data_IF_381783936217
#
_entry.id   IF_381783936217
#
_cell.length_a   1.000
_cell.length_b   1.000
_cell.length_c   1.000
_cell.angle_alpha   90.00
_cell.angle_beta   90.00
_cell.angle_gamma   90.00
#
_symmetry.space_group_name_H-M   'P 1'
#
loop_
_entity.id
_entity.type
_entity.pdbx_description
1 polymer ?
#
# COMPACT_ATOMS: atom_id res chain seq x y z
N UNK A 1 -4.06 10.45 -7.61
CA UNK A 1 -3.95 10.89 -9.08
C UNK A 1 -3.11 10.97 -9.94
N UNK A 2 -1.53 10.48 -9.27
CA UNK A 2 -0.49 11.16 -10.17
C UNK A 2 -0.40 9.51 -11.14
N UNK A 3 -1.22 8.22 -10.33
CA UNK A 3 -0.97 7.16 -10.46
C UNK A 3 -2.14 6.68 -11.34
N UNK A 4 -2.75 7.09 -12.12
CA UNK A 4 -3.74 7.06 -12.31
C UNK A 4 -3.64 7.26 -14.11
N UNK A 5 -3.70 6.64 -15.64
CA UNK A 5 -3.72 7.08 -16.91
C UNK A 5 -4.94 7.62 -17.03
N UNK A 6 -4.88 8.74 -16.71
CA UNK A 6 -5.83 9.44 -17.01
C UNK A 6 -6.20 9.99 -18.84
N UNK A 7 -4.86 10.18 -19.37
CA UNK A 7 -4.76 10.65 -20.79
C UNK A 7 -4.95 9.53 -21.22
N UNK A 8 -4.13 8.32 -21.21
CA UNK A 8 -3.99 7.03 -21.95
C UNK A 8 -5.64 6.16 -21.94
N UNK A 9 -6.32 6.07 -20.59
CA UNK A 9 -7.32 5.20 -20.52
C UNK A 9 -8.77 5.82 -20.25
N UNK A 10 -8.87 6.91 -20.20
CA UNK A 10 -9.90 7.82 -20.04
C UNK A 10 -9.81 8.89 -20.51
N UNK A 11 -9.05 9.06 -21.15
CA UNK A 11 -9.14 10.65 -22.90
C UNK A 11 -9.37 12.24 -22.20
N UNK A 12 -8.69 12.16 -21.10
CA UNK A 12 -9.02 13.16 -20.28
C UNK A 12 -7.81 14.11 -20.58
N UNK A 13 -7.66 15.32 -21.78
CA UNK A 13 -6.72 16.11 -22.18
C UNK A 13 -6.29 17.02 -21.47
N UNK A 14 -6.90 17.17 -19.86
CA UNK A 14 -6.63 18.38 -18.99
C UNK A 14 -5.59 17.97 -18.68
N UNK A 15 -5.43 16.48 -18.89
CA UNK A 15 -4.00 15.78 -17.96
C UNK A 15 -3.07 16.46 -19.06
N UNK A 16 -3.02 16.10 -20.43
CA UNK A 16 -1.54 16.40 -20.81
C UNK A 16 -1.25 17.49 -21.16
N UNK A 17 -2.27 18.91 -20.98
CA UNK A 17 -1.85 20.27 -20.74
C UNK A 17 -0.98 20.59 -19.37
N UNK A 18 -1.37 19.74 -18.40
CA UNK A 18 -0.93 19.87 -17.59
C UNK A 18 0.89 19.02 -17.13
N UNK A 19 0.93 18.24 -17.85
CA UNK A 19 2.05 17.50 -18.54
C UNK A 19 2.70 18.64 -18.90
N UNK A 20 2.05 18.80 -19.74
CA UNK A 20 3.00 20.23 -20.90
C UNK A 20 3.27 21.60 -20.09
N UNK A 21 2.62 21.85 -19.36
CA UNK A 21 2.98 22.56 -18.70
C UNK A 21 4.15 22.28 -17.45
N UNK A 22 4.10 21.19 -16.61
CA UNK A 22 5.39 20.79 -16.11
C UNK A 22 6.90 20.44 -16.71
N UNK A 23 6.48 20.01 -17.85
CA UNK A 23 8.02 19.62 -18.93
C UNK A 23 8.42 20.88 -19.69
N UNK A 24 7.46 22.05 -19.33
CA UNK A 24 8.14 23.50 -20.14
C UNK A 24 8.74 24.36 -18.85
N UNK A 25 8.99 23.61 -17.43
CA UNK A 25 10.06 24.23 -16.39
C UNK A 25 11.24 23.58 -16.48
N UNK A 26 12.59 23.97 -16.92
CA UNK A 26 13.46 23.25 -17.34
C UNK A 26 13.85 22.45 -15.52
N UNK A 27 13.72 22.99 -14.66
CA UNK A 27 14.47 22.40 -13.08
C UNK A 27 13.49 21.61 -12.64
N UNK A 28 11.91 21.58 -12.62
CA UNK A 28 10.89 20.67 -12.75
C UNK A 28 10.40 19.89 -13.29
N UNK A 29 10.82 19.63 -14.55
CA UNK A 29 10.99 18.84 -15.61
C UNK A 29 12.12 17.33 -15.29
N UNK A 30 13.14 18.25 -15.12
CA UNK A 30 14.29 17.45 -14.94
C UNK A 30 14.06 16.56 -13.85
N UNK A 31 13.86 17.36 -12.45
CA UNK A 31 13.40 16.84 -10.97
C UNK A 31 12.26 15.56 -11.05
N UNK A 32 11.06 15.90 -11.71
CA UNK A 32 9.87 14.69 -12.21
C UNK A 32 9.96 14.25 -12.82
N UNK A 33 11.14 13.89 -13.56
CA UNK A 33 11.43 13.04 -14.68
C UNK A 33 10.41 12.83 -15.39
N UNK A 34 9.82 14.27 -15.77
CA UNK A 34 8.57 14.24 -16.77
C UNK A 34 8.86 14.13 -18.42
N UNK A 35 10.22 14.83 -18.53
CA UNK A 35 10.64 14.13 -20.15
C UNK A 35 11.13 12.90 -20.50
N UNK A 36 10.88 12.01 -19.68
CA UNK A 36 11.27 10.91 -19.77
C UNK A 36 9.61 9.81 -19.48
N UNK A 37 8.91 9.82 -18.97
CA UNK A 37 7.87 9.15 -18.46
C UNK A 37 6.43 9.88 -19.12
N UNK A 38 6.45 10.94 -20.08
CA UNK A 38 4.94 10.95 -20.65
C UNK A 38 3.83 11.75 -19.91
N UNK A 39 2.65 11.35 -20.09
CA UNK A 39 1.78 12.50 -19.28
C UNK A 39 1.64 11.94 -17.70
N UNK A 40 0.55 12.64 -17.01
CA UNK A 40 0.33 12.47 -15.25
C UNK A 40 -0.68 10.98 -15.62
N UNK A 41 0.41 10.05 -14.91
CA UNK A 41 -0.75 8.95 -14.87
C UNK A 41 0.18 7.59 -15.03
N UNK A 42 1.60 7.76 -15.58
CA UNK A 42 2.38 6.90 -16.41
C UNK A 42 3.74 7.02 -14.65
N UNK A 43 3.40 8.05 -13.80
CA UNK A 43 4.35 8.19 -12.89
C UNK A 43 4.75 6.83 -11.67
N UNK A 44 5.81 6.30 -11.50
CA UNK A 44 6.42 5.71 -11.00
C UNK A 44 6.73 5.84 -9.70
N UNK A 45 7.43 5.29 -8.80
CA UNK A 45 7.98 5.54 -7.68
C UNK A 45 9.17 6.58 -7.46
N UNK A 46 9.65 6.67 -8.54
CA UNK A 46 11.14 8.23 -8.81
C UNK A 46 10.22 9.27 -8.34
N UNK A 47 9.34 9.46 -9.84
CA UNK A 47 8.42 11.02 -9.49
C UNK A 47 7.89 10.88 -8.80
N UNK A 48 6.80 9.89 -7.89
CA UNK A 48 6.00 10.40 -6.85
C UNK A 48 6.99 10.69 -5.66
N UNK A 49 8.22 10.03 -5.32
CA UNK A 49 9.01 10.73 -4.38
C UNK A 49 9.68 12.02 -4.64
N UNK A 50 10.47 12.52 -5.85
CA UNK A 50 10.66 14.10 -6.25
C UNK A 50 9.23 14.41 -5.52
N UNK A 51 7.84 14.49 -6.44
CA UNK A 51 6.58 15.34 -5.83
C UNK A 51 6.65 15.05 -4.14
N UNK A 52 7.00 14.46 -3.49
CA UNK A 52 6.66 14.42 -2.24
C UNK A 52 8.48 15.17 -1.44
N UNK A 53 9.24 15.26 -1.83
CA UNK A 53 10.47 15.98 -1.50
C UNK A 53 10.07 17.43 -1.97
N UNK A 54 9.58 18.10 -2.99
CA UNK A 54 8.96 19.08 -3.60
C UNK A 54 7.65 19.31 -2.67
N UNK A 55 6.54 19.05 -2.53
CA UNK A 55 5.70 19.34 -1.87
C UNK A 55 6.59 19.61 -0.04
N UNK A 56 7.21 18.75 0.48
CA UNK A 56 7.54 18.70 2.15
C UNK A 56 8.40 19.91 1.61
N UNK A 57 9.31 20.48 1.12
CA UNK A 57 9.89 21.93 0.62
C UNK A 57 8.88 23.22 0.82
N UNK A 58 7.70 22.60 0.11
CA UNK A 58 6.65 23.68 -0.65
C UNK A 58 5.78 24.01 1.30
N UNK A 59 5.52 22.82 2.10
CA UNK A 59 5.30 23.12 3.22
C UNK A 59 6.09 23.44 3.87
N UNK A 60 7.49 23.08 3.94
CA UNK A 60 8.24 24.05 5.42
C UNK A 60 8.24 25.38 5.17
N UNK A 61 8.24 25.61 3.68
CA UNK A 61 8.78 27.11 3.35
C UNK A 61 7.24 28.10 3.61
N UNK A 62 5.99 27.53 3.08
CA UNK A 62 4.77 27.86 3.69
C UNK A 62 5.16 28.33 5.58
N UNK A 63 5.28 27.21 6.24
CA UNK A 63 4.51 27.05 7.81
C UNK A 63 6.41 27.80 8.36
N UNK A 64 7.12 27.83 7.55
CA UNK A 64 8.17 28.03 8.45
C UNK A 64 8.36 29.27 9.74
N UNK A 65 7.72 30.58 9.79
CA UNK A 65 6.99 31.25 10.84
C UNK A 65 6.48 30.71 11.70
N UNK A 66 5.54 29.46 11.75
CA UNK A 66 4.81 28.44 12.50
C UNK A 66 5.99 27.49 13.27
N UNK A 67 6.28 26.95 12.92
CA UNK A 67 7.70 26.37 13.10
C UNK A 67 9.09 26.81 14.09
N UNK A 68 9.57 28.50 13.22
CA UNK A 68 10.42 28.99 14.17
C UNK A 68 9.11 30.05 15.83
N UNK A 69 7.74 30.08 15.74
CA UNK A 69 6.93 30.61 16.94
C UNK A 69 7.41 29.50 17.97
N UNK A 70 7.24 27.82 17.19
CA UNK A 70 7.14 26.72 17.71
C UNK A 70 8.16 26.32 18.81
N UNK A 71 9.32 26.60 17.84
CA UNK A 71 10.89 26.49 18.48
C UNK A 71 10.83 24.75 17.90
N UNK A 72 10.25 24.65 16.81
CA UNK A 72 9.98 22.98 16.30
C UNK A 72 11.13 23.03 15.14
N UNK A 73 12.30 22.71 14.79
CA UNK A 73 13.03 22.07 13.65
C UNK A 73 12.76 21.62 12.57
N UNK A 74 12.49 22.75 11.24
CA UNK A 74 11.76 21.74 9.96
C UNK A 74 12.93 20.47 9.47
N UNK A 75 14.33 20.53 10.11
CA UNK A 75 14.86 19.50 9.63
C UNK A 75 14.87 17.89 11.23
N UNK A 76 14.93 18.18 11.87
CA UNK A 76 14.40 17.56 13.13
C UNK A 76 12.86 16.73 12.74
N UNK A 77 12.13 17.16 12.15
CA UNK A 77 10.61 17.14 11.71
C UNK A 77 10.98 15.85 10.26
N UNK A 78 11.79 16.50 9.61
CA UNK A 78 11.92 15.55 8.22
C UNK A 78 12.80 13.90 8.84
N UNK A 79 13.55 14.67 9.83
CA UNK A 79 14.67 13.25 10.18
C UNK A 79 13.53 12.14 10.82
N UNK A 80 12.78 12.66 11.66
CA UNK A 80 11.80 11.95 12.20
C UNK A 80 10.79 10.67 11.26
N UNK A 81 10.59 11.73 10.25
CA UNK A 81 9.59 11.40 9.89
C UNK A 81 10.61 10.20 8.29
N UNK A 82 11.67 10.30 8.06
CA UNK A 82 12.46 9.58 7.26
C UNK A 82 12.63 7.86 8.60
N UNK A 83 13.11 8.10 10.07
CA UNK A 83 13.11 7.59 10.61
C UNK A 83 12.10 6.24 10.69
N UNK A 84 10.32 6.62 10.49
CA UNK A 84 9.92 6.04 10.59
C UNK A 84 9.63 5.53 9.49
N UNK A 85 10.16 5.42 8.11
CA UNK A 85 10.20 4.73 6.63
C UNK A 85 11.55 4.04 6.85
N UNK A 86 12.56 4.02 7.37
CA UNK A 86 13.97 3.34 7.49
C UNK A 86 13.47 2.31 7.93
N UNK A 87 12.52 1.77 9.18
CA UNK A 87 12.38 0.32 9.41
C UNK A 87 11.24 -0.77 8.21
N UNK A 88 10.73 0.20 7.39
CA UNK A 88 9.93 -0.12 6.20
C UNK A 88 10.50 -0.65 4.80
N UNK A 89 12.15 0.21 4.90
CA UNK A 89 13.09 0.09 3.69
C UNK A 89 13.70 -1.00 4.36
N UNK A 90 14.51 -1.41 5.42
CA UNK A 90 15.08 -2.71 5.79
C UNK A 90 14.44 -4.01 5.85
N UNK A 91 13.35 -3.67 6.29
CA UNK A 91 12.01 -5.25 6.50
C UNK A 91 11.48 -5.38 4.98
N UNK A 92 12.18 -4.33 3.41
CA UNK A 92 11.96 -4.73 2.61
C UNK A 92 13.28 -5.41 1.87
N UNK A 93 14.33 -4.85 2.55
CA UNK A 93 15.50 -5.45 1.63
C UNK A 93 15.49 -6.67 2.64
N UNK A 94 15.39 -7.07 3.83
CA UNK A 94 15.53 -8.76 4.09
C UNK A 94 14.43 -9.48 3.82
N UNK A 95 13.24 -9.01 3.55
CA UNK A 95 12.17 -9.62 2.66
C UNK A 95 12.67 -9.93 1.15
N UNK A 96 13.18 -9.53 0.36
CA UNK A 96 14.01 -9.46 -0.89
C UNK A 96 14.88 -10.52 -0.98
N UNK A 97 16.19 -10.35 0.46
CA UNK A 97 17.28 -11.12 0.85
C UNK A 97 16.55 -13.01 1.04
N UNK A 98 15.70 -12.82 1.84
CA UNK A 98 15.07 -14.42 1.89
C UNK A 98 14.31 -14.58 0.88
N UNK A 99 13.87 -14.24 -0.72
CA UNK A 99 13.47 -14.48 -1.77
C UNK A 99 14.26 -14.83 -2.21
N UNK A 100 15.15 -14.54 -2.43
CA UNK A 100 16.38 -14.68 -3.16
C UNK A 100 17.11 -16.12 -2.48
N UNK A 101 17.80 -16.41 -1.31
CA UNK A 101 17.69 -17.38 -0.42
C UNK A 101 16.69 -18.52 -0.57
N UNK A 102 15.32 -18.68 -0.82
CA UNK A 102 14.22 -19.25 -0.78
C UNK A 102 14.41 -20.15 -2.29
N UNK A 103 14.45 -19.39 -3.50
CA UNK A 103 14.21 -19.49 -4.54
C UNK A 103 15.97 -20.56 -4.84
N UNK A 104 16.99 -19.56 -4.14
CA UNK A 104 18.40 -20.24 -4.48
C UNK A 104 18.72 -21.94 -3.72
N UNK A 105 17.47 -22.14 -2.86
CA UNK A 105 17.16 -22.80 -1.85
C UNK A 105 16.14 -24.40 -2.52
N UNK A 106 15.50 -23.81 -3.25
CA UNK A 106 14.44 -24.78 -4.09
C UNK A 106 13.40 -25.04 -3.20
N UNK A 107 13.36 -23.66 -2.15
CA UNK A 107 12.44 -23.88 -0.98
C UNK A 107 11.36 -22.78 -1.62
N UNK A 108 11.19 -22.27 -2.52
CA UNK A 108 10.12 -21.64 -3.34
C UNK A 108 9.20 -22.91 -3.87
N UNK A 109 9.90 -23.48 -4.82
CA UNK A 109 9.19 -24.43 -5.65
C UNK A 109 8.71 -25.67 -4.60
N UNK A 110 9.07 -25.97 -3.32
CA UNK A 110 8.30 -26.66 -2.37
C UNK A 110 7.42 -25.90 -2.21
N UNK A 111 7.30 -25.04 -1.55
CA UNK A 111 5.81 -24.79 -1.26
C UNK A 111 4.94 -23.78 -2.33
N UNK A 112 5.32 -23.95 -3.68
CA UNK A 112 4.89 -23.87 -4.78
C UNK A 112 3.54 -25.29 -4.85
N UNK A 113 4.82 -26.27 -5.10
CA UNK A 113 4.15 -27.38 -5.04
C UNK A 113 3.33 -28.27 -4.21
N UNK A 114 3.71 -27.83 -2.70
CA UNK A 114 2.29 -28.04 -1.68
C UNK A 114 1.34 -27.21 -1.82
N UNK A 115 1.53 -26.17 -1.91
CA UNK A 115 0.34 -24.94 -2.26
C UNK A 115 -0.62 -25.52 -3.60
N UNK A 116 0.12 -26.01 -4.74
CA UNK A 116 -1.20 -26.54 -5.80
C UNK A 116 -2.10 -28.13 -5.74
N UNK A 117 -0.90 -28.39 -4.53
CA UNK A 117 -1.13 -30.18 -4.17
C UNK A 117 -3.02 -29.67 -3.16
N UNK A 118 -2.60 -28.58 -2.63
CA UNK A 118 -3.38 -28.30 -1.14
C UNK A 118 -4.60 -27.27 -2.00
N UNK A 119 -4.35 -26.67 -3.10
CA UNK A 119 -5.17 -25.89 -3.53
C UNK A 119 -5.77 -25.88 -4.52
N UNK A 120 -5.46 -27.14 -5.73
CA UNK A 120 -5.84 -27.81 -6.53
C UNK A 120 -7.35 -27.87 -6.73
N UNK A 121 -7.77 -28.38 -5.63
CA UNK A 121 -9.40 -28.69 -5.83
C UNK A 121 -10.54 -27.59 -5.85
N UNK A 122 -9.83 -26.28 -5.56
CA UNK A 122 -10.13 -24.72 -5.25
C UNK A 122 -10.07 -24.13 -6.63
N UNK A 123 -11.39 -23.02 -6.72
CA UNK A 123 -11.56 -22.23 -7.87
C UNK A 123 -10.42 -21.29 -7.06
N UNK A 124 -10.13 -20.34 -8.36
CA UNK A 124 -9.65 -18.85 -7.93
C UNK A 124 -10.06 -17.90 -7.33
N UNK A 125 -11.89 -18.21 -6.77
CA UNK A 125 -12.37 -17.27 -6.23
C UNK A 125 -12.60 -17.98 -4.92
N UNK A 126 -12.19 -18.83 -4.82
CA UNK A 126 -12.41 -19.88 -3.01
C UNK A 126 -10.37 -19.39 -2.67
N UNK A 127 -9.61 -19.71 -3.65
CA UNK A 127 -8.50 -19.10 -3.26
C UNK A 127 -8.25 -17.68 -3.03
N UNK A 128 -8.67 -16.72 -3.39
CA UNK A 128 -8.89 -15.23 -3.06
C UNK A 128 -9.64 -15.03 -2.18
N UNK A 129 -10.63 -15.61 -1.36
CA UNK A 129 -11.30 -15.79 0.01
C UNK A 129 -10.51 -16.07 1.12
N UNK A 130 -9.82 -17.41 0.95
CA UNK A 130 -9.04 -17.91 1.53
C UNK A 130 -7.68 -16.90 1.99
N UNK A 131 -7.04 -16.22 0.99
CA UNK A 131 -5.99 -15.81 0.95
C UNK A 131 -6.38 -13.87 2.15
N UNK A 132 -8.17 -13.54 1.87
CA UNK A 132 -8.22 -12.76 3.02
C UNK A 132 -8.49 -12.74 3.99
N UNK A 133 -9.21 -14.65 4.46
CA UNK A 133 -9.19 -14.67 5.57
C UNK A 133 -7.83 -14.92 6.24
N UNK A 134 -6.51 -15.59 6.00
CA UNK A 134 -5.32 -15.33 6.12
C UNK A 134 -4.67 -14.46 6.47
N UNK A 135 -5.13 -13.29 5.36
CA UNK A 135 -4.25 -11.65 5.96
C UNK A 135 -5.20 -11.18 7.37
N UNK A 136 -6.48 -11.47 7.41
CA UNK A 136 -6.81 -10.74 8.94
C UNK A 136 -6.07 -10.79 10.18
N UNK A 137 -5.87 -11.84 10.31
CA UNK A 137 -4.70 -12.45 11.67
C UNK A 137 -3.31 -11.95 11.26
N UNK A 138 -2.62 -11.83 9.95
CA UNK A 138 -1.45 -11.09 9.63
C UNK A 138 -1.51 -9.95 9.72
N UNK A 139 -2.37 -8.95 9.41
CA UNK A 139 -2.40 -7.59 9.45
C UNK A 139 -2.95 -7.15 10.87
N UNK A 140 -3.13 -8.17 11.79
CA UNK A 140 -3.61 -8.05 12.98
C UNK A 140 -1.99 -7.95 13.97
N UNK A 141 -1.29 -8.93 13.60
CA UNK A 141 0.09 -9.22 13.93
C UNK A 141 1.19 -8.18 13.61
N UNK A 142 1.23 -7.77 12.20
CA UNK A 142 1.78 -6.77 11.39
C UNK A 142 1.22 -5.51 11.09
N UNK A 143 1.01 -4.47 11.64
CA UNK A 143 0.41 -3.49 12.04
C UNK A 143 0.80 -2.62 10.82
N UNK A 144 1.57 -2.41 9.88
CA UNK A 144 2.27 -1.83 8.84
C UNK A 144 1.92 -2.49 7.73
N UNK A 145 1.22 -1.74 6.80
CA UNK A 145 0.93 -2.40 5.31
C UNK A 145 1.73 -2.30 4.78
N UNK A 146 2.10 -1.34 4.53
CA UNK A 146 4.21 -1.80 3.34
C UNK A 146 4.92 -3.29 3.92
N UNK A 147 5.23 -2.58 5.34
CA UNK A 147 5.99 -3.90 5.69
C UNK A 147 5.15 -5.40 6.03
N UNK A 148 3.94 -5.57 6.24
CA UNK A 148 3.18 -6.74 5.27
C UNK A 148 3.09 -7.19 4.66
N UNK A 149 3.14 -6.28 3.46
CA UNK A 149 2.85 -6.09 1.73
C UNK A 149 4.35 -7.14 1.33
N UNK A 150 5.25 -5.93 1.80
CA UNK A 150 6.41 -6.74 1.17
C UNK A 150 7.10 -7.66 1.58
N UNK A 151 6.78 -8.66 2.95
CA UNK A 151 7.03 -9.99 3.81
C UNK A 151 6.01 -10.88 2.78
N UNK A 152 4.94 -10.96 2.49
CA UNK A 152 4.25 -11.51 2.23
C UNK A 152 4.23 -12.06 0.73
N UNK A 153 3.96 -10.64 0.00
CA UNK A 153 3.46 -10.71 -1.63
C UNK A 153 4.65 -11.56 -2.49
N UNK A 154 5.75 -11.30 -1.96
CA UNK A 154 6.86 -11.98 -3.09
C UNK A 154 6.56 -13.80 -2.48
N UNK A 155 6.26 -14.20 -2.03
CA UNK A 155 5.79 -15.44 -1.56
C UNK A 155 4.22 -15.67 -2.05
N UNK A 156 3.58 -15.21 -2.04
CA UNK A 156 1.71 -15.52 -1.72
C UNK A 156 1.28 -15.51 -3.19
N UNK A 157 2.00 -14.32 -4.13
CA UNK A 157 1.64 -13.98 -5.25
C UNK A 157 2.05 -15.25 -6.39
N UNK A 158 3.64 -15.83 -6.53
CA UNK A 158 3.58 -16.71 -7.67
C UNK A 158 3.06 -18.16 -7.20
N UNK A 159 2.87 -17.76 -5.55
CA UNK A 159 2.20 -19.38 -5.11
C UNK A 159 0.14 -18.97 -5.69
N UNK A 160 -0.37 -17.81 -6.24
CA UNK A 160 -1.60 -17.77 -6.64
C UNK A 160 -1.97 -18.43 -8.11
N UNK A 161 -0.64 -17.66 -8.71
CA UNK A 161 -0.87 -17.96 -10.33
C UNK A 161 -0.75 -19.63 -10.30
N UNK A 162 -0.17 -20.17 -9.77
CA UNK A 162 -0.01 -21.81 -9.65
C UNK A 162 -1.25 -22.59 -9.47
N UNK A 163 -2.25 -21.82 -8.61
CA UNK A 163 -3.36 -22.82 -8.31
C UNK A 163 -4.65 -21.59 -9.26
N UNK A 164 -4.31 -21.11 -10.24
CA UNK A 164 -5.28 -20.51 -11.47
C UNK A 164 -6.08 -19.79 -10.46
N UNK A 165 -5.25 -18.85 -9.61
CA UNK A 165 -5.73 -17.12 -9.30
C UNK A 165 -4.78 -16.33 -10.16
N UNK A 166 -5.15 -15.03 -10.17
CA UNK A 166 -4.38 -13.96 -10.63
C UNK A 166 -3.72 -13.34 -9.18
N UNK A 167 -2.62 -12.57 -9.30
CA UNK A 167 -1.78 -11.81 -8.62
C UNK A 167 -2.83 -10.76 -7.86
N UNK A 168 -3.23 -9.91 -8.79
CA UNK A 168 -4.15 -9.47 -8.53
C UNK A 168 -5.66 -9.30 -7.69
N UNK A 169 -5.96 -10.43 -7.54
CA UNK A 169 -6.55 -10.84 -6.34
C UNK A 169 -6.05 -11.07 -5.30
N UNK A 170 -4.72 -11.83 -5.18
CA UNK A 170 -3.94 -11.59 -4.09
C UNK A 170 -3.96 -10.25 -3.39
N UNK A 171 -3.36 -9.30 -4.22
CA UNK A 171 -3.19 -7.56 -3.83
C UNK A 171 -4.74 -7.30 -3.22
N UNK A 172 -5.46 -7.74 -3.85
CA UNK A 172 -7.11 -7.20 -3.49
C UNK A 172 -7.63 -8.01 -2.13
N UNK A 173 -7.19 -8.95 -1.90
CA UNK A 173 -7.54 -9.72 -1.00
C UNK A 173 -6.38 -8.98 0.48
N UNK A 174 -5.42 -9.12 0.12
CA UNK A 174 -4.09 -8.20 1.44
C UNK A 174 -4.69 -7.01 1.51
N UNK A 175 -5.42 -5.95 0.40
CA UNK A 175 -5.63 -4.91 1.23
C UNK A 175 -6.98 -4.30 1.31
N UNK A 176 -8.01 -5.34 1.10
CA UNK A 176 -9.07 -5.12 1.45
C UNK A 176 -8.56 -6.05 3.08
N UNK A 177 -8.05 -6.92 3.09
CA UNK A 177 -7.71 -7.71 4.83
C UNK A 177 -7.23 -6.70 5.69
N UNK A 178 -6.34 -5.77 5.35
CA UNK A 178 -5.32 -4.52 5.62
C UNK A 178 -6.22 -3.44 6.48
N UNK A 179 -7.49 -3.28 5.02
CA UNK A 179 -8.02 -1.82 5.38
C UNK A 179 -9.13 -2.08 6.37
N UNK A 180 -9.67 -3.24 6.13
CA UNK A 180 -10.62 -3.66 7.80
C UNK A 180 -10.18 -3.45 9.21
N UNK A 181 -9.10 -4.47 9.07
CA UNK A 181 -8.16 -4.12 10.57
C UNK A 181 -7.70 -2.81 10.59
N UNK A 182 -7.40 -2.14 9.68
CA UNK A 182 -7.54 -0.21 9.90
C UNK A 182 -8.11 -0.10 10.49
N UNK A 183 -9.24 -0.03 10.43
CA UNK A 183 -10.76 0.59 11.42
C UNK A 183 -10.61 -0.16 12.59
N UNK A 184 -9.86 -1.05 13.06
CA UNK A 184 -10.73 -1.34 14.20
C UNK A 184 -9.22 -1.71 15.35
N UNK A 185 -8.08 -2.27 14.58
CA UNK A 185 -7.33 -2.74 15.69
C UNK A 185 -6.70 -1.48 16.04
N UNK A 186 -6.20 -2.28 17.82
CA UNK A 186 -5.60 -1.60 18.53
C UNK A 186 -4.74 -0.90 17.92
N UNK A 187 -3.51 -2.13 17.68
CA UNK A 187 -2.43 -1.95 17.28
C UNK A 187 -1.86 -0.64 16.03
N UNK A 188 -2.94 -0.07 15.76
CA UNK A 188 -3.00 0.92 14.53
C UNK A 188 -2.52 2.10 15.23
N UNK A 189 -1.33 2.87 15.15
CA UNK A 189 -1.23 4.08 15.68
C UNK A 189 -2.00 5.47 15.85
N UNK A 190 -2.55 5.55 14.37
CA UNK A 190 -3.28 6.57 13.65
C UNK A 190 -4.60 6.11 14.36
N UNK A 191 -5.44 5.80 14.61
CA UNK A 191 -6.57 4.87 14.89
C UNK A 191 -6.52 5.29 16.72
N UNK A 192 -5.84 4.73 17.00
CA UNK A 192 -5.70 5.05 18.80
C UNK A 192 -5.58 6.43 18.88
N UNK A 193 -4.24 6.94 18.49
CA UNK A 193 -4.08 8.93 18.28
C UNK A 193 -5.45 9.31 18.14
N UNK A 194 -6.52 9.58 17.19
CA UNK A 194 -7.44 10.04 16.46
C UNK A 194 -8.58 9.87 17.84
N UNK A 195 -8.99 8.45 18.10
CA UNK A 195 -9.87 8.30 19.46
C UNK A 195 -9.52 9.30 20.91
N UNK A 196 -7.60 8.97 20.60
CA UNK A 196 -7.73 9.71 21.79
C UNK A 196 -7.51 11.19 22.09
N UNK A 197 -7.50 11.90 20.90
CA UNK A 197 -7.19 13.33 20.69
C UNK A 197 -8.96 13.98 20.42
N UNK A 198 -10.30 12.97 20.30
CA UNK A 198 -11.58 12.90 19.93
C UNK A 198 -12.48 12.90 21.53
N UNK A 199 -11.54 12.07 22.19
CA UNK A 199 -11.65 11.51 23.91
C UNK A 199 -13.06 10.68 23.99
N UNK A 200 -13.06 9.87 22.54
CA UNK A 200 -13.81 8.72 22.22
C UNK A 200 -12.63 7.32 22.38
N UNK A 201 -13.97 6.59 23.16
CA UNK A 201 -13.19 5.39 24.02
C UNK A 201 -13.25 4.46 22.90
N UNK A 202 -12.37 3.86 22.67
CA UNK A 202 -11.88 2.52 22.41
C UNK A 202 -13.18 1.37 21.92
N UNK A 203 -14.15 1.23 23.17
CA UNK A 203 -15.47 0.20 23.49
C UNK A 203 -16.50 0.98 22.70
N UNK A 204 -16.72 2.26 22.83
CA UNK A 204 -17.61 3.26 21.91
C UNK A 204 -17.64 2.86 20.64
N UNK A 205 -16.10 2.98 20.00
CA UNK A 205 -16.06 3.26 18.80
C UNK A 205 -16.58 1.48 18.09
N UNK A 206 -15.78 1.08 18.89
CA UNK A 206 -16.31 -0.65 18.40
C UNK A 206 -17.42 -0.87 17.95
N UNK A 207 -17.93 -0.53 19.07
CA UNK A 207 -19.83 -0.37 19.17
C UNK A 207 -20.50 -0.30 17.90
N UNK A 208 -19.73 1.52 17.82
CA UNK A 208 -20.57 1.86 16.62
C UNK A 208 -20.28 1.18 15.50
N UNK A 209 -18.96 0.96 15.25
CA UNK A 209 -18.25 0.56 13.90
C UNK A 209 -19.00 -0.84 13.50
N UNK A 210 -18.95 -1.47 14.05
CA UNK A 210 -19.05 -3.43 14.00
C UNK A 210 -19.56 -3.31 12.94
N UNK A 211 -21.28 -2.89 13.27
CA UNK A 211 -22.28 -3.12 11.60
C UNK A 211 -21.55 -2.70 10.74
N UNK A 212 -20.55 -1.62 10.68
CA UNK A 212 -20.01 -1.56 9.23
C UNK A 212 -18.84 -2.18 8.71
N UNK A 213 -18.30 -2.73 9.64
CA UNK A 213 -17.20 -3.53 9.34
C UNK A 213 -17.47 -5.19 9.16
N UNK A 214 -18.84 -5.64 9.63
CA UNK A 214 -19.45 -6.74 8.95
C UNK A 214 -20.22 -6.58 7.09
N UNK A 215 -20.87 -5.30 7.07
CA UNK A 215 -20.88 -4.91 5.98
C UNK A 215 -19.73 -4.98 4.49
N UNK A 216 -18.44 -4.52 5.35
CA UNK A 216 -17.23 -4.17 4.64
C UNK A 216 -16.54 -5.81 4.77
N UNK A 217 -16.70 -6.58 5.56
CA UNK A 217 -16.02 -7.83 5.41
C UNK A 217 -16.70 -8.83 4.54
N UNK A 218 -18.62 -8.58 4.16
CA UNK A 218 -19.01 -9.36 3.29
C UNK A 218 -18.86 -8.66 1.98
N UNK A 219 -18.52 -7.07 1.68
CA UNK A 219 -18.19 -6.73 0.24
C UNK A 219 -16.56 -7.34 -0.12
N UNK A 220 -16.16 -7.19 1.08
CA UNK A 220 -15.00 -7.61 0.74
C UNK A 220 -14.57 -9.55 0.46
N UNK A 221 -15.31 -9.52 0.56
CA UNK A 221 -15.46 -11.76 0.63
C UNK A 221 -16.37 -11.79 -0.81
N UNK A 222 -17.09 -10.90 -1.20
CA UNK A 222 -17.84 -11.22 -2.68
C UNK A 222 -16.62 -10.49 -3.70
N UNK A 223 -16.10 -9.21 -3.20
CA UNK A 223 -15.14 -8.60 -4.16
C UNK A 223 -14.04 -9.72 -4.45
N UNK A 224 -13.47 -10.03 -3.41
CA UNK A 224 -12.18 -10.98 -3.64
C UNK A 224 -12.52 -12.31 -4.19
N UNK A 225 -13.97 -12.91 -4.27
CA UNK A 225 -14.63 -14.27 -4.55
C UNK A 225 -14.66 -13.65 -6.12
N UNK A 226 -15.24 -12.68 -6.68
CA UNK A 226 -15.40 -12.45 -7.78
C UNK A 226 -13.77 -11.79 -8.68
N UNK A 227 -13.19 -11.27 -8.22
CA UNK A 227 -12.09 -11.21 -8.95
C UNK A 227 -11.13 -12.46 -8.87
N UNK A 228 -11.06 -13.26 -7.95
CA UNK A 228 -10.70 -14.38 -8.49
C UNK A 228 -11.06 -15.54 -9.80
N UNK A 229 -12.41 -15.70 -9.90
CA UNK A 229 -13.48 -15.96 -10.90
C UNK A 229 -13.20 -15.18 -12.35
N UNK A 230 -12.21 -14.05 -12.69
CA UNK A 230 -12.30 -13.59 -13.64
C UNK A 230 -10.65 -14.13 -14.14
#
# INVERSE_FOLDING_TARGET
>A
ISLIPWSSDFHIGFFDGLHEFFAGIPVLSTVLGVNHNGALGTWYFNEISALFLISTAVIAFIYHKEFSKKNVSITDTFIKGSEDLLSVAVIIAVAAGVSIVMRAGGIEDTIIHWGEKGLANFNGGLVGVLAYIFYLPLSFIIPSSSGLAAASMPIIAPVSELVGSNKETMVVAFANANGLLNMFAPTIASLMAGLTLSGVSYKTWIKRVAPLMVIFAIISLVAVFVMGMI
#
